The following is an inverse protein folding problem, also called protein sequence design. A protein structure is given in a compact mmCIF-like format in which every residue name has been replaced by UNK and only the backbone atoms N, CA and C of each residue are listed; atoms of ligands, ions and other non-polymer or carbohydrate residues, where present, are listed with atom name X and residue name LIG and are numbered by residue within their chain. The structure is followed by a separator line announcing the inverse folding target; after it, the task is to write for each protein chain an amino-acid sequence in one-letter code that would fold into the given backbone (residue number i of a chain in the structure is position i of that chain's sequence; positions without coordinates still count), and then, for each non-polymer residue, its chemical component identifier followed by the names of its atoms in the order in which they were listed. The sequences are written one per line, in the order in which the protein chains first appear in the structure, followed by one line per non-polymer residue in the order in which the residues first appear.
data_IF_649804468684
#
_entry.id   IF_649804468684
#
_cell.length_a   1.000
_cell.length_b   1.000
_cell.length_c   1.000
_cell.angle_alpha   90.00
_cell.angle_beta   90.00
_cell.angle_gamma   90.00
#
_symmetry.space_group_name_H-M   'P 1'
#
loop_
_entity.id
_entity.type
_entity.pdbx_description
1 polymer ?
#
# COMPACT_ATOMS: atom_id res chain seq x y z
N UNK A 1 -12.86 -15.70 25.11
CA UNK A 1 -12.69 -16.92 24.06
C UNK A 1 -13.32 -17.32 22.51
N UNK A 2 -13.38 -16.51 21.18
CA UNK A 2 -14.24 -16.83 20.62
C UNK A 2 -13.17 -17.44 19.72
N UNK A 3 -12.97 -19.02 19.61
CA UNK A 3 -12.42 -19.96 19.11
C UNK A 3 -14.05 -20.38 17.70
N UNK A 4 -14.33 -19.52 17.21
CA UNK A 4 -15.22 -20.38 15.87
C UNK A 4 -14.51 -21.41 14.84
N UNK A 5 -15.25 -22.77 15.18
CA UNK A 5 -14.48 -23.99 14.79
C UNK A 5 -14.05 -23.70 13.46
N UNK A 6 -12.77 -24.65 12.71
CA UNK A 6 -12.78 -24.16 11.46
C UNK A 6 -13.17 -24.95 10.55
N UNK A 7 -14.65 -25.58 10.84
CA UNK A 7 -16.00 -25.64 10.62
C UNK A 7 -16.82 -24.38 10.12
N UNK A 8 -16.97 -23.97 10.96
CA UNK A 8 -17.82 -22.73 10.77
C UNK A 8 -17.26 -21.23 10.25
N UNK A 9 -15.92 -21.25 10.08
CA UNK A 9 -14.92 -20.29 9.35
C UNK A 9 -14.82 -21.25 7.88
N UNK A 10 -15.39 -22.05 7.41
CA UNK A 10 -15.05 -22.69 6.02
C UNK A 10 -16.48 -22.50 5.62
N UNK A 11 -17.61 -22.52 6.73
CA UNK A 11 -19.09 -22.42 6.02
C UNK A 11 -19.07 -20.55 5.61
N UNK A 12 -18.24 -20.17 6.94
CA UNK A 12 -18.56 -18.37 6.37
C UNK A 12 -18.28 -17.97 5.54
N UNK A 13 -17.02 -18.48 4.90
CA UNK A 13 -16.00 -18.47 3.78
C UNK A 13 -16.88 -18.48 2.62
N UNK A 14 -17.38 -20.18 2.59
CA UNK A 14 -18.63 -20.63 1.82
C UNK A 14 -19.52 -19.09 1.05
N UNK A 15 -20.10 -19.20 2.51
CA UNK A 15 -21.38 -17.80 2.25
C UNK A 15 -20.93 -16.53 2.05
N UNK A 16 -19.91 -16.27 2.23
CA UNK A 16 -19.10 -14.91 1.63
C UNK A 16 -18.60 -15.37 -0.05
N UNK A 17 -18.16 -16.01 -0.24
CA UNK A 17 -18.01 -16.84 -1.71
C UNK A 17 -18.96 -16.60 -2.40
N UNK A 18 -20.26 -16.96 -2.13
CA UNK A 18 -21.48 -17.03 -2.85
C UNK A 18 -21.97 -15.52 -2.96
N UNK A 19 -22.05 -14.34 -1.90
CA UNK A 19 -22.10 -13.22 -2.71
C UNK A 19 -20.96 -12.33 -3.37
N UNK A 20 -19.84 -12.88 -3.48
CA UNK A 20 -18.75 -12.57 -4.41
C UNK A 20 -18.62 -13.10 -5.26
N UNK A 21 -19.58 -13.77 -6.24
CA UNK A 21 -19.54 -14.58 -7.73
C UNK A 21 -19.50 -13.56 -8.47
N UNK A 22 -18.78 -12.99 -9.59
CA UNK A 22 -18.38 -12.43 -10.63
C UNK A 22 -19.22 -12.79 -11.56
N UNK A 23 -19.63 -11.67 -12.29
CA UNK A 23 -20.93 -10.98 -13.08
C UNK A 23 -20.76 -12.12 -14.18
N UNK A 24 -19.91 -12.54 -14.97
CA UNK A 24 -19.99 -13.16 -15.67
C UNK A 24 -20.07 -14.77 -15.18
N UNK A 25 -20.00 -15.23 -13.91
CA UNK A 25 -20.74 -16.49 -13.53
C UNK A 25 -21.98 -15.92 -12.98
N UNK A 26 -22.59 -15.08 -12.82
CA UNK A 26 -23.95 -14.73 -12.64
C UNK A 26 -24.52 -14.92 -13.97
N UNK A 27 -24.27 -13.50 -14.96
CA UNK A 27 -24.51 -14.30 -16.15
C UNK A 27 -24.89 -15.79 -16.58
N UNK A 28 -23.37 -16.32 -16.46
CA UNK A 28 -23.63 -17.69 -17.51
C UNK A 28 -24.60 -18.53 -16.39
N UNK A 29 -24.61 -18.62 -15.06
CA UNK A 29 -25.88 -19.13 -14.36
C UNK A 29 -27.02 -19.10 -15.14
N UNK A 30 -27.34 -18.00 -15.35
CA UNK A 30 -28.68 -17.18 -15.86
C UNK A 30 -28.97 -17.79 -17.11
N UNK A 31 -28.13 -17.50 -18.24
CA UNK A 31 -28.45 -18.13 -19.56
C UNK A 31 -28.17 -19.75 -19.32
N UNK A 32 -27.36 -20.41 -18.80
CA UNK A 32 -28.08 -21.85 -18.17
C UNK A 32 -29.53 -21.66 -18.01
N UNK A 33 -30.06 -21.11 -17.00
CA UNK A 33 -31.61 -21.49 -15.99
C UNK A 33 -32.62 -21.31 -17.49
N UNK A 34 -32.19 -19.98 -18.33
CA UNK A 34 -32.96 -19.79 -19.57
C UNK A 34 -32.62 -20.93 -20.46
N UNK A 35 -32.35 -21.75 -20.89
CA UNK A 35 -31.48 -22.93 -21.65
C UNK A 35 -32.85 -24.36 -21.39
N UNK A 36 -32.83 -24.38 -19.88
CA UNK A 36 -33.69 -25.43 -19.40
C UNK A 36 -35.51 -25.37 -19.61
N UNK A 37 -36.16 -24.80 -20.22
CA UNK A 37 -37.37 -24.90 -20.30
C UNK A 37 -37.23 -25.07 -22.08
N UNK A 38 -36.41 -24.95 -23.04
CA UNK A 38 -35.75 -25.29 -24.34
C UNK A 38 -34.86 -26.89 -24.79
N UNK A 39 -34.43 -27.12 -23.01
CA UNK A 39 -34.07 -29.06 -23.22
C UNK A 39 -35.35 -29.62 -22.83
N UNK A 40 -36.21 -29.24 -21.87
CA UNK A 40 -37.58 -30.35 -21.88
C UNK A 40 -38.68 -30.06 -23.27
N UNK A 41 -38.61 -28.92 -23.94
CA UNK A 41 -39.40 -28.66 -24.70
C UNK A 41 -38.79 -29.83 -26.00
N UNK A 42 -38.05 -29.71 -26.23
CA UNK A 42 -37.09 -30.44 -27.07
C UNK A 42 -37.13 -31.74 -26.84
N UNK A 43 -37.04 -31.91 -25.85
CA UNK A 43 -36.87 -33.28 -25.26
C UNK A 43 -38.20 -34.16 -25.31
N UNK A 44 -39.67 -33.61 -25.13
CA UNK A 44 -40.71 -33.96 -25.40
C UNK A 44 -41.27 -33.84 -26.33
N UNK A 45 -40.54 -32.44 -27.42
CA UNK A 45 -40.87 -32.73 -29.26
C UNK A 45 -40.57 -34.12 -29.52
N UNK A 46 -39.53 -34.68 -29.48
CA UNK A 46 -38.42 -35.98 -29.78
C UNK A 46 -39.44 -36.67 -29.48
N UNK A 47 -39.59 -37.08 -27.78
CA UNK A 47 -40.35 -38.05 -27.56
C UNK A 47 -41.63 -38.30 -28.23
N UNK A 48 -42.38 -36.84 -28.98
CA UNK A 48 -43.71 -37.16 -29.61
C UNK A 48 -43.55 -37.70 -31.30
N UNK A 49 -42.86 -37.10 -31.74
CA UNK A 49 -41.57 -37.73 -33.11
C UNK A 49 -41.41 -39.21 -33.66
N UNK A 50 -40.50 -39.44 -31.91
CA UNK A 50 -39.64 -40.53 -32.12
C UNK A 50 -40.86 -41.91 -31.58
N UNK A 51 -41.21 -41.47 -30.81
CA UNK A 51 -41.82 -42.60 -29.83
C UNK A 51 -40.90 -43.34 -28.72
N UNK A 52 -39.75 -43.23 -29.03
CA UNK A 52 -38.58 -43.62 -28.41
C UNK A 52 -37.58 -43.04 -27.31
N UNK A 53 -37.89 -43.45 -25.79
CA UNK A 53 -37.37 -42.97 -24.56
C UNK A 53 -35.84 -42.43 -24.94
N UNK A 54 -34.92 -43.67 -25.13
CA UNK A 54 -33.46 -43.13 -25.75
C UNK A 54 -33.08 -41.97 -26.21
N UNK A 55 -33.80 -41.78 -27.28
CA UNK A 55 -33.64 -40.62 -28.25
C UNK A 55 -33.70 -39.49 -27.74
N UNK A 56 -35.09 -39.01 -27.01
CA UNK A 56 -35.66 -37.97 -26.05
C UNK A 56 -34.62 -38.01 -24.71
N UNK A 57 -34.16 -38.76 -24.12
CA UNK A 57 -33.45 -38.69 -23.25
C UNK A 57 -31.87 -38.00 -23.50
N UNK A 58 -31.60 -39.08 -24.68
CA UNK A 58 -30.09 -38.18 -25.33
C UNK A 58 -30.28 -36.49 -25.37
N UNK A 59 -31.29 -36.00 -25.04
CA UNK A 59 -30.96 -34.22 -25.35
C UNK A 59 -30.83 -34.00 -24.46
N UNK A 60 -31.41 -34.48 -23.36
CA UNK A 60 -31.29 -34.11 -21.67
C UNK A 60 -29.85 -34.55 -21.00
N UNK A 61 -29.17 -35.41 -21.84
CA UNK A 61 -28.28 -35.75 -21.66
C UNK A 61 -26.50 -34.69 -22.21
N UNK A 62 -27.10 -33.78 -23.04
CA UNK A 62 -26.45 -32.68 -23.83
C UNK A 62 -27.16 -31.23 -23.27
N UNK A 63 -26.97 -31.46 -21.75
CA UNK A 63 -27.20 -30.74 -21.65
C UNK A 63 -26.25 -29.05 -20.77
N UNK A 64 -26.29 -28.22 -22.23
CA UNK A 64 -25.57 -27.12 -21.85
C UNK A 64 -25.21 -26.36 -20.45
N UNK A 65 -26.68 -26.52 -19.78
CA UNK A 65 -26.71 -25.59 -18.46
C UNK A 65 -25.88 -26.32 -18.11
N UNK A 66 -25.93 -27.24 -17.26
CA UNK A 66 -25.19 -28.67 -16.71
C UNK A 66 -23.86 -27.55 -17.04
N UNK A 67 -23.20 -27.85 -17.79
CA UNK A 67 -21.82 -27.59 -18.43
C UNK A 67 -21.40 -25.92 -18.14
N UNK A 68 -22.38 -24.88 -18.38
CA UNK A 68 -22.21 -24.02 -17.78
C UNK A 68 -21.97 -23.83 -16.37
N UNK A 69 -22.82 -24.31 -15.70
CA UNK A 69 -23.16 -24.44 -13.98
C UNK A 69 -21.81 -24.67 -13.41
N UNK A 70 -20.71 -25.72 -14.15
CA UNK A 70 -19.82 -26.59 -13.68
C UNK A 70 -18.82 -25.72 -13.59
N UNK A 71 -18.28 -25.73 -15.22
CA UNK A 71 -17.04 -24.64 -16.01
C UNK A 71 -16.70 -23.55 -15.40
N UNK A 72 -17.88 -22.47 -15.78
CA UNK A 72 -17.39 -21.19 -14.67
C UNK A 72 -16.81 -21.07 -13.59
N UNK A 73 -17.62 -21.54 -12.18
CA UNK A 73 -16.78 -22.08 -11.08
C UNK A 73 -15.26 -22.73 -11.02
N UNK A 74 -15.08 -23.54 -11.16
CA UNK A 74 -14.43 -24.44 -12.11
C UNK A 74 -13.10 -23.82 -12.22
N UNK A 75 -13.23 -22.87 -13.56
CA UNK A 75 -12.20 -21.85 -13.79
C UNK A 75 -11.93 -20.85 -12.85
N UNK A 76 -12.52 -20.16 -11.92
CA UNK A 76 -12.55 -19.06 -11.29
C UNK A 76 -11.51 -19.71 -9.98
N UNK A 77 -12.44 -21.04 -9.81
CA UNK A 77 -11.57 -21.69 -8.88
C UNK A 77 -9.76 -21.98 -9.34
N UNK A 78 -10.12 -22.35 -10.33
CA UNK A 78 -8.47 -22.71 -10.93
C UNK A 78 -7.90 -21.17 -11.01
N UNK A 79 -8.39 -20.90 -11.36
CA UNK A 79 -7.46 -19.26 -11.61
C UNK A 79 -7.11 -18.38 -9.92
N UNK A 80 -7.98 -19.05 -9.54
CA UNK A 80 -7.88 -18.53 -7.69
C UNK A 80 -6.94 -19.17 -6.70
N UNK A 81 -6.24 -20.41 -7.42
CA UNK A 81 -5.28 -21.73 -7.15
C UNK A 81 -4.63 -21.31 -7.58
N UNK A 82 -4.13 -20.82 -9.13
CA UNK A 82 -2.96 -20.55 -9.74
C UNK A 82 -2.48 -19.12 -9.20
N UNK A 83 -3.09 -17.93 -8.59
CA UNK A 83 -2.65 -17.02 -8.14
C UNK A 83 -2.00 -16.76 -6.73
N UNK A 84 -2.68 -18.39 -5.63
CA UNK A 84 -1.86 -18.79 -4.65
C UNK A 84 -0.62 -18.99 -4.72
N UNK A 85 -0.29 -19.84 -6.34
CA UNK A 85 1.32 -19.94 -6.66
C UNK A 85 2.24 -19.31 -6.55
N UNK A 86 1.46 -17.90 -6.89
CA UNK A 86 2.31 -16.62 -6.39
C UNK A 86 1.95 -15.58 -5.70
N UNK A 87 1.76 -16.55 -4.52
CA UNK A 87 1.18 -15.66 -3.03
C UNK A 87 0.71 -14.65 -2.71
N UNK A 88 -0.02 -14.67 -3.87
CA UNK A 88 -1.98 -13.64 -4.25
C UNK A 88 -2.92 -14.38 -3.74
N UNK A 89 -3.57 -13.64 -2.55
CA UNK A 89 -4.80 -14.43 -1.93
C UNK A 89 -5.84 -13.68 -2.87
N UNK A 90 -6.25 -14.14 -3.57
CA UNK A 90 -7.76 -13.69 -4.24
C UNK A 90 -9.59 -13.89 -3.38
N UNK A 91 -10.43 -12.94 -2.90
CA UNK A 91 -10.88 -13.39 -2.04
C UNK A 91 -12.52 -13.78 -2.55
N UNK A 92 -12.51 -14.01 -3.90
CA UNK A 92 -13.57 -14.18 -4.80
C UNK A 92 -13.39 -14.12 -6.37
N UNK A 93 -14.42 -14.62 -6.96
CA UNK A 93 -14.48 -14.00 -8.50
C UNK A 93 -14.65 -13.20 -9.14
N UNK A 94 -15.57 -11.69 -8.40
CA UNK A 94 -15.61 -10.79 -8.72
C UNK A 94 -14.03 -10.03 -8.72
N UNK A 95 -13.55 -10.08 -7.64
CA UNK A 95 -12.42 -9.40 -7.14
C UNK A 95 -11.29 -9.95 -8.74
N UNK A 96 -11.67 -11.19 -9.20
CA UNK A 96 -10.96 -11.03 -10.34
C UNK A 96 -11.02 -10.84 -11.11
N UNK A 97 -12.33 -10.54 -11.77
CA UNK A 97 -12.99 -9.67 -13.08
C UNK A 97 -12.35 -8.36 -12.72
N UNK A 98 -12.57 -7.33 -11.56
CA UNK A 98 -12.46 -6.26 -11.22
C UNK A 98 -10.91 -6.31 -11.85
N UNK A 99 -9.95 -7.16 -11.64
CA UNK A 99 -8.46 -7.16 -11.30
C UNK A 99 -8.53 -7.34 -12.98
N UNK A 100 -8.64 -7.78 -14.08
CA UNK A 100 -8.86 -7.93 -15.07
C UNK A 100 -9.43 -6.99 -16.31
N UNK A 101 -10.53 -6.14 -15.34
CA UNK A 101 -10.60 -4.84 -16.32
C UNK A 101 -10.35 -3.46 -15.21
N UNK A 102 -9.51 -3.53 -14.38
CA UNK A 102 -8.48 -2.18 -14.04
C UNK A 102 -7.73 -1.88 -15.11
N UNK A 103 -7.56 -0.49 -14.71
CA UNK A 103 -6.68 -0.02 -15.93
C UNK A 103 -6.05 1.10 -15.92
N UNK A 104 -6.30 1.57 -14.60
CA UNK A 104 -5.73 2.18 -13.67
C UNK A 104 -5.18 1.43 -12.05
N UNK A 105 -3.77 1.67 -11.98
CA UNK A 105 -3.01 0.87 -10.81
C UNK A 105 -2.98 2.30 -9.83
N UNK A 106 -3.12 2.34 -8.94
CA UNK A 106 -2.38 3.08 -7.67
C UNK A 106 -1.98 2.11 -6.67
N UNK A 107 -0.14 2.83 -6.01
CA UNK A 107 0.84 2.38 -5.34
C UNK A 107 0.89 3.11 -3.96
N UNK A 108 0.45 2.52 -3.00
CA UNK A 108 1.71 3.17 -1.97
C UNK A 108 2.97 3.16 -2.11
N UNK A 109 3.66 4.59 -1.66
CA UNK A 109 4.95 3.98 -1.56
C UNK A 109 5.98 2.99 -0.65
N UNK A 110 5.66 3.42 0.60
CA UNK A 110 6.21 3.11 1.81
C UNK A 110 5.69 1.43 1.86
N UNK A 111 6.79 0.66 1.63
CA UNK A 111 6.36 -1.15 2.19
C UNK A 111 5.93 -1.40 0.45
N UNK A 112 5.81 -1.05 -0.61
CA UNK A 112 5.42 -1.64 -1.52
C UNK A 112 6.32 -1.32 -2.81
N UNK A 113 6.37 0.33 -3.05
CA UNK A 113 7.68 0.36 -4.23
C UNK A 113 8.85 0.46 -3.44
N UNK A 114 8.61 0.84 -2.31
CA UNK A 114 10.06 0.71 -1.27
C UNK A 114 10.74 -0.28 -0.50
N UNK A 115 11.52 -0.83 -0.12
CA UNK A 115 11.61 -2.00 1.08
C UNK A 115 11.20 -1.75 2.43
N UNK A 116 10.45 -0.34 2.71
CA UNK A 116 10.44 -0.41 4.37
C UNK A 116 11.50 -0.42 5.42
N UNK A 117 12.99 -0.20 4.58
CA UNK A 117 13.77 -0.11 5.42
C UNK A 117 14.42 1.02 5.72
N UNK A 118 14.25 1.91 6.11
CA UNK A 118 14.94 3.50 5.82
C UNK A 118 15.91 3.66 6.73
N UNK A 119 16.87 4.34 5.89
CA UNK A 119 18.40 4.94 6.49
C UNK A 119 18.44 5.80 6.45
N UNK A 120 19.03 6.12 7.89
CA UNK A 120 19.94 8.02 7.56
C UNK A 120 20.93 7.89 6.64
N UNK A 121 20.89 8.73 5.77
CA UNK A 121 22.23 8.96 4.76
C UNK A 121 22.61 10.24 5.03
N UNK A 122 22.37 11.04 5.57
CA UNK A 122 23.56 12.20 5.58
C UNK A 122 22.62 13.48 7.01
N UNK A 123 23.17 13.41 7.79
CA UNK A 123 22.65 14.18 8.77
C UNK A 123 23.50 16.01 8.89
N UNK A 124 23.32 17.12 8.36
CA UNK A 124 23.14 18.24 7.94
C UNK A 124 23.11 19.01 9.06
N UNK A 125 24.44 19.40 9.60
CA UNK A 125 24.43 20.42 11.19
C UNK A 125 24.14 22.07 10.85
N UNK A 126 23.12 22.87 11.01
CA UNK A 126 23.32 24.16 11.05
C UNK A 126 22.88 24.83 12.04
N UNK A 127 23.31 24.87 12.88
CA UNK A 127 23.88 25.29 14.44
C UNK A 127 25.15 25.28 15.19
N UNK A 128 26.68 24.47 14.23
CA UNK A 128 27.76 23.99 14.41
C UNK A 128 27.76 23.07 15.36
N UNK A 129 27.01 22.44 15.87
CA UNK A 129 27.37 20.99 16.60
C UNK A 129 27.77 19.74 15.39
N UNK A 130 28.35 18.98 16.28
CA UNK A 130 28.63 17.71 15.36
C UNK A 130 27.81 17.10 14.66
N UNK A 131 27.77 16.60 13.74
CA UNK A 131 26.51 15.24 13.08
C UNK A 131 26.33 14.24 14.42
N UNK A 132 27.21 13.62 14.81
CA UNK A 132 26.96 12.68 15.79
C UNK A 132 26.23 12.87 17.12
N UNK A 133 26.49 14.20 17.38
CA UNK A 133 25.65 14.54 19.01
C UNK A 133 24.14 15.03 18.27
N UNK A 134 23.97 16.04 17.22
CA UNK A 134 22.66 15.91 16.83
C UNK A 134 21.67 14.87 16.49
N UNK A 135 22.79 13.78 15.81
CA UNK A 135 21.77 12.19 15.71
C UNK A 135 21.58 11.71 17.21
N UNK A 136 22.42 11.74 18.02
CA UNK A 136 22.11 11.47 19.17
C UNK A 136 21.23 11.82 20.25
N UNK A 137 21.21 13.51 19.71
CA UNK A 137 19.77 13.91 20.16
C UNK A 137 18.14 13.69 19.55
N UNK A 138 18.27 13.83 18.35
CA UNK A 138 17.29 13.12 17.47
C UNK A 138 17.08 11.49 18.07
N UNK A 139 17.73 10.60 18.00
CA UNK A 139 17.68 9.24 18.57
C UNK A 139 17.00 9.29 20.11
N UNK A 140 17.59 9.95 20.91
CA UNK A 140 16.79 10.01 22.14
C UNK A 140 15.40 10.48 22.19
N UNK A 141 14.78 11.43 21.41
CA UNK A 141 13.44 11.87 21.07
C UNK A 141 13.02 10.46 20.30
N UNK A 142 13.31 10.02 19.41
CA UNK A 142 12.57 9.22 18.54
C UNK A 142 12.67 8.00 19.04
N UNK A 143 13.11 7.69 20.13
CA UNK A 143 13.38 6.35 20.50
C UNK A 143 11.94 5.68 21.44
N UNK A 144 11.14 6.86 21.80
CA UNK A 144 9.84 6.30 22.27
C UNK A 144 8.33 6.53 21.21
N UNK A 145 8.81 7.06 20.10
CA UNK A 145 7.69 6.59 19.31
C UNK A 145 8.32 5.93 17.82
N UNK A 146 7.90 4.49 17.77
CA UNK A 146 8.26 3.92 16.64
C UNK A 146 7.68 3.62 15.38
N UNK A 147 8.03 4.97 14.64
CA UNK A 147 7.42 4.67 13.54
C UNK A 147 8.68 4.77 12.57
N UNK A 148 8.60 4.29 11.45
CA UNK A 148 10.11 3.77 9.85
C UNK A 148 11.19 4.83 10.14
N UNK A 149 10.44 6.36 10.31
CA UNK A 149 11.62 6.89 10.29
C UNK A 149 12.45 7.30 11.36
N UNK A 150 11.63 7.23 12.84
CA UNK A 150 12.14 6.96 13.86
C UNK A 150 13.79 5.54 13.87
N UNK A 151 12.60 4.35 13.54
CA UNK A 151 13.77 2.99 13.93
C UNK A 151 14.92 3.30 12.60
N UNK A 152 14.85 4.43 11.73
CA UNK A 152 16.20 4.73 10.77
C UNK A 152 17.16 5.31 11.94
N UNK A 153 16.75 7.02 12.10
CA UNK A 153 17.30 7.56 13.37
C UNK A 153 17.52 6.72 14.58
N UNK A 154 17.20 6.06 15.42
CA UNK A 154 17.84 5.38 16.48
C UNK A 154 18.49 4.34 15.94
N UNK A 155 18.02 3.36 14.31
CA UNK A 155 19.58 2.38 13.63
C UNK A 155 20.66 3.31 13.62
N UNK A 156 20.39 4.32 13.08
CA UNK A 156 22.02 4.98 12.80
C UNK A 156 22.95 5.49 13.85
N UNK A 157 22.18 5.89 15.14
CA UNK A 157 22.50 6.03 16.35
C UNK A 157 23.31 5.11 16.86
N UNK A 158 22.58 3.85 16.80
CA UNK A 158 23.51 2.33 17.46
C UNK A 158 24.73 1.81 16.65
N UNK A 159 24.30 2.13 15.17
CA UNK A 159 25.14 1.40 14.55
C UNK A 159 26.85 1.93 14.61
N UNK A 160 25.95 3.44 15.32
CA UNK A 160 27.94 4.65 15.17
C UNK A 160 28.06 4.63 16.71
N UNK A 161 27.65 3.76 17.86
CA UNK A 161 27.77 3.32 18.93
C UNK A 161 27.49 4.83 19.87
N UNK A 162 26.41 5.43 19.42
CA UNK A 162 26.43 7.03 20.35
C UNK A 162 25.46 6.00 21.67
N UNK A 163 25.85 6.28 22.40
CA UNK A 163 25.53 5.62 23.45
C UNK A 163 24.63 7.25 24.11
N UNK A 164 23.09 7.33 24.75
CA UNK A 164 22.51 8.43 25.22
C UNK A 164 21.91 7.87 27.10
N UNK A 165 21.96 8.27 27.36
CA UNK A 165 21.35 8.76 28.67
C UNK A 165 20.03 9.21 28.90
N UNK A 166 18.76 9.00 29.43
CA UNK A 166 17.57 9.31 28.78
C UNK A 166 17.97 11.29 29.73
N UNK A 167 17.85 12.04 28.23
CA UNK A 167 18.65 13.46 28.50
C UNK A 167 17.42 14.39 28.36
N UNK A 168 15.95 13.79 28.01
CA UNK A 168 14.85 14.77 27.83
C UNK A 168 14.51 14.68 29.27
N UNK A 169 13.30 15.83 29.61
CA UNK A 169 12.11 15.84 30.27
C UNK A 169 11.06 15.29 29.87
N UNK A 170 9.83 15.85 30.24
CA UNK A 170 8.79 15.19 29.43
C UNK A 170 8.24 15.26 27.88
N UNK A 171 8.45 14.22 27.13
CA UNK A 171 8.13 14.41 25.65
C UNK A 171 6.52 14.56 25.64
N UNK A 172 6.65 15.47 24.57
CA UNK A 172 5.30 15.61 24.04
C UNK A 172 5.06 15.12 22.74
N UNK A 173 4.46 14.34 22.24
CA UNK A 173 3.79 13.74 20.91
C UNK A 173 2.78 14.42 20.14
N UNK A 174 3.04 15.45 18.88
CA UNK A 174 1.98 15.54 18.19
C UNK A 174 1.33 14.68 16.89
N UNK A 175 0.55 13.76 17.07
CA UNK A 175 0.11 13.03 16.31
C UNK A 175 0.22 13.41 14.87
N UNK A 176 0.67 12.35 14.11
CA UNK A 176 1.17 13.12 12.74
C UNK A 176 1.94 14.08 12.29
N UNK A 177 2.71 14.79 13.58
CA UNK A 177 3.33 15.79 13.17
C UNK A 177 4.93 16.16 13.56
N UNK A 178 4.88 15.53 14.85
CA UNK A 178 6.61 15.57 15.25
C UNK A 178 6.19 15.72 16.89
N UNK A 179 7.70 15.86 17.68
CA UNK A 179 7.67 15.51 18.73
C UNK A 179 8.60 16.56 19.42
N UNK A 180 7.95 17.75 20.41
CA UNK A 180 8.79 18.30 21.32
C UNK A 180 9.18 17.80 22.76
N UNK A 181 10.24 18.60 23.24
CA UNK A 181 10.96 17.80 24.66
C UNK A 181 11.84 19.05 24.93
N UNK A 182 12.22 18.98 25.82
CA UNK A 182 12.85 19.93 26.49
C UNK A 182 14.39 19.17 26.92
N UNK A 183 16.04 19.39 26.21
CA UNK A 183 16.66 18.56 26.87
C UNK A 183 17.60 19.82 27.51
N UNK A 184 18.28 19.61 28.39
CA UNK A 184 19.09 20.58 29.37
C UNK A 184 18.82 21.84 29.53
N UNK A 185 17.11 21.96 29.66
CA UNK A 185 16.48 23.19 29.59
C UNK A 185 16.46 24.07 28.99
N UNK A 186 16.52 23.33 27.68
CA UNK A 186 16.27 23.96 25.96
C UNK A 186 15.92 23.31 25.54
N UNK A 187 14.45 24.09 24.18
CA UNK A 187 13.56 23.58 23.89
C UNK A 187 13.87 22.77 22.47
N UNK A 188 13.67 21.25 22.26
CA UNK A 188 13.90 20.67 21.05
C UNK A 188 12.61 20.27 20.68
N UNK A 189 12.27 20.59 19.05
CA UNK A 189 11.36 19.81 18.42
C UNK A 189 11.98 18.88 16.97
N UNK A 190 11.46 17.61 16.77
CA UNK A 190 11.64 17.06 15.62
C UNK A 190 10.62 16.74 15.04
N UNK A 191 10.54 16.63 13.73
CA UNK A 191 9.64 16.69 12.65
C UNK A 191 9.49 16.75 11.58
N UNK A 192 8.28 17.13 10.83
CA UNK A 192 8.14 17.09 9.65
C UNK A 192 8.14 18.94 8.97
N UNK A 193 8.29 19.31 8.06
CA UNK A 193 8.50 20.50 7.77
C UNK A 193 7.25 21.42 7.95
N UNK A 194 6.59 21.30 7.70
CA UNK A 194 4.68 21.56 8.48
C UNK A 194 5.30 22.03 9.79
N UNK A 195 5.27 20.66 10.89
CA UNK A 195 5.55 20.97 12.02
C UNK A 195 6.71 21.58 12.26
N UNK A 196 8.15 22.10 11.74
CA UNK A 196 8.72 22.84 12.39
C UNK A 196 8.78 24.27 11.81
N UNK A 197 8.15 24.75 10.53
CA UNK A 197 9.02 25.50 9.87
C UNK A 197 6.80 26.52 10.24
N UNK A 198 6.17 25.65 9.97
CA UNK A 198 4.40 26.47 10.07
C UNK A 198 3.73 26.25 11.24
N UNK A 199 3.55 24.84 11.91
CA UNK A 199 3.74 25.40 13.19
C UNK A 199 3.64 25.49 14.56
N UNK A 200 5.38 25.52 14.66
CA UNK A 200 6.36 25.81 15.58
C UNK A 200 7.18 26.96 15.34
N UNK A 201 6.75 27.48 14.23
CA UNK A 201 7.28 28.66 13.60
C UNK A 201 8.69 28.76 13.86
N UNK A 202 9.24 27.82 13.53
CA UNK A 202 11.21 27.45 13.56
C UNK A 202 12.00 28.45 12.45
N UNK A 203 12.97 29.16 12.63
CA UNK A 203 13.19 30.09 11.56
C UNK A 203 14.71 28.81 11.44
N UNK A 204 15.19 29.22 9.62
CA UNK A 204 16.53 28.55 9.31
C UNK A 204 17.54 30.23 9.53
N UNK A 205 18.57 29.90 9.86
CA UNK A 205 19.85 30.51 10.07
C UNK A 205 19.87 31.44 8.67
N UNK A 206 19.95 32.57 8.64
CA UNK A 206 20.28 33.27 7.12
C UNK A 206 21.86 32.98 6.48
N UNK A 207 22.77 32.93 7.18
CA UNK A 207 23.66 31.94 6.55
C UNK A 207 23.93 30.25 6.07
N UNK A 208 22.43 29.71 6.26
CA UNK A 208 22.65 28.85 6.15
C UNK A 208 21.65 28.15 5.00
N UNK A 209 20.82 29.41 4.53
CA UNK A 209 20.33 28.99 3.66
C UNK A 209 20.24 28.46 1.83
N UNK A 210 21.34 28.64 1.61
CA UNK A 210 21.99 27.92 0.18
C UNK A 210 22.43 26.48 0.87
N UNK A 211 22.69 26.34 1.92
CA UNK A 211 22.76 24.96 2.56
C UNK A 211 21.41 24.20 2.40
N UNK A 212 20.33 24.89 3.38
CA UNK A 212 19.35 24.48 3.12
C UNK A 212 18.60 24.27 1.53
N UNK A 213 18.80 25.08 1.02
CA UNK A 213 18.25 24.85 -0.55
C UNK A 213 19.00 24.06 -1.56
N UNK A 214 20.08 23.67 -1.22
CA UNK A 214 21.08 22.18 -1.75
C UNK A 214 21.23 20.88 -1.09
N UNK A 215 20.16 20.59 -0.48
CA UNK A 215 19.84 19.62 0.45
C UNK A 215 19.13 18.90 -0.90
N UNK A 216 19.43 17.39 -0.64
CA UNK A 216 18.84 16.31 -2.10
C UNK A 216 17.32 15.88 -1.86
N UNK A 217 16.93 16.53 -3.01
CA UNK A 217 15.35 16.48 -3.40
C UNK A 217 15.02 15.41 -3.70
N UNK A 218 15.80 13.90 -3.51
CA UNK A 218 15.42 12.71 -3.23
C UNK A 218 14.81 11.71 -2.18
N UNK A 219 15.48 12.23 -0.69
CA UNK A 219 15.29 11.75 1.16
C UNK A 219 14.18 12.79 1.47
N UNK A 220 13.89 12.13 1.87
CA UNK A 220 13.04 12.38 3.28
C UNK A 220 13.85 13.03 4.15
N UNK A 221 13.21 14.18 4.78
CA UNK A 221 13.76 14.85 5.26
C UNK A 221 13.20 14.77 7.12
N UNK A 222 13.99 14.67 7.96
CA UNK A 222 13.31 15.11 9.25
C UNK A 222 13.96 16.30 9.62
N UNK A 223 13.12 17.25 10.11
CA UNK A 223 13.90 18.83 10.84
C UNK A 223 13.77 18.79 12.13
N UNK A 224 15.19 19.15 12.63
CA UNK A 224 15.40 19.28 14.21
C UNK A 224 15.64 20.48 14.56
N UNK A 225 14.87 21.07 15.49
CA UNK A 225 15.49 22.56 16.28
C UNK A 225 15.32 22.78 17.49
N UNK A 226 16.31 23.39 17.50
CA UNK A 226 16.60 24.24 19.08
C UNK A 226 16.57 25.31 19.28
N UNK A 227 15.86 25.59 20.42
CA UNK A 227 15.46 26.72 20.85
C UNK A 227 14.97 27.50 19.24
N UNK A 228 14.29 27.39 18.96
CA UNK A 228 13.47 27.86 17.39
C UNK A 228 14.31 28.38 16.29
N UNK A 229 15.21 27.71 16.51
CA UNK A 229 16.30 27.90 15.39
C UNK A 229 16.75 26.13 14.20
N UNK A 230 16.39 26.58 13.49
CA UNK A 230 16.97 24.87 13.00
C UNK A 230 18.39 24.81 12.72
N UNK A 231 18.27 23.27 14.07
CA UNK A 231 20.14 22.93 14.35
C UNK A 231 19.83 21.33 13.13
N UNK A 232 19.22 20.68 13.15
CA UNK A 232 19.51 19.77 12.06
C UNK A 232 18.35 19.62 11.09
N UNK A 233 19.33 18.62 9.82
CA UNK A 233 18.36 17.85 8.68
C UNK A 233 18.78 16.59 8.36
N UNK A 234 17.62 15.73 8.77
CA UNK A 234 18.58 14.13 8.85
C UNK A 234 17.75 13.84 7.55
N UNK A 235 18.61 13.75 6.67
CA UNK A 235 18.30 12.99 5.21
C UNK A 235 18.05 11.57 5.21
N UNK A 236 16.52 10.87 5.11
CA UNK A 236 16.87 8.78 5.17
C UNK A 236 16.47 8.92 3.85
N UNK A 237 17.11 7.87 3.40
CA UNK A 237 16.67 7.24 2.46
C UNK A 237 15.44 6.16 2.53
N UNK A 238 14.21 5.57 1.87
CA UNK A 238 13.73 4.65 1.99
C UNK A 238 13.91 4.16 0.64
N UNK A 239 14.84 3.04 0.53
CA UNK A 239 15.49 2.27 -0.37
C UNK A 239 14.58 1.94 -1.70
N UNK A 240 13.93 2.12 -3.07
CA UNK A 240 13.36 1.47 -3.85
C UNK A 240 13.81 0.39 -4.20
N UNK A 241 13.15 -0.67 -4.26
CA UNK A 241 13.18 -1.73 -4.78
C UNK A 241 13.54 -1.79 -5.97
N UNK A 242 14.40 -2.58 -6.36
CA UNK A 242 15.24 -2.69 -7.59
C UNK A 242 14.31 -3.32 -9.04
N UNK A 243 12.96 -4.16 -8.54
CA UNK A 243 12.07 -4.65 -9.67
C UNK A 243 11.62 -3.30 -10.18
N UNK A 244 10.73 -2.12 -8.65
CA UNK A 244 9.96 -1.57 -9.29
C UNK A 244 9.45 -0.75 -10.38
N UNK A 245 10.42 -0.33 -11.23
CA UNK A 245 10.47 0.65 -12.62
C UNK A 245 10.27 -0.48 -13.14
N UNK A 246 10.61 -1.83 -13.07
CA UNK A 246 10.47 -2.83 -14.32
C UNK A 246 9.04 -3.55 -14.53
N UNK A 247 8.42 -3.08 -12.97
CA UNK A 247 7.25 -4.01 -12.54
C UNK A 247 5.99 -2.74 -13.29
N UNK A 248 6.59 -1.55 -12.70
CA UNK A 248 5.28 -0.73 -13.65
C UNK A 248 5.20 -0.92 -15.07
N UNK A 249 6.41 -0.95 -16.02
CA UNK A 249 6.53 -0.77 -17.17
C UNK A 249 5.58 -2.40 -17.45
N UNK A 250 6.24 -3.42 -17.25
CA UNK A 250 5.61 -5.02 -17.52
C UNK A 250 3.56 -4.56 -17.22
N UNK A 251 3.13 -3.90 -16.35
CA UNK A 251 1.78 -3.73 -15.82
C UNK A 251 1.75 -2.88 -16.72
N UNK A 252 2.06 -2.03 -17.98
CA UNK A 252 1.12 -1.23 -19.15
C UNK A 252 1.45 -2.19 -19.92
N UNK A 253 2.23 -2.77 -20.72
CA UNK A 253 2.45 -3.67 -21.42
C UNK A 253 1.51 -5.08 -21.17
N UNK A 254 1.27 -5.30 -19.79
CA UNK A 254 -0.23 -6.12 -19.89
C UNK A 254 -1.56 -5.35 -19.73
N UNK A 255 -1.45 -4.19 -20.25
CA UNK A 255 -2.81 -3.14 -20.16
C UNK A 255 -3.29 -1.89 -19.04
N UNK A 256 -2.52 -2.00 -17.97
CA UNK A 256 -2.72 -0.79 -17.21
C UNK A 256 -2.47 0.35 -17.78
N UNK A 257 -3.41 1.32 -18.07
CA UNK A 257 -3.30 2.73 -18.70
C UNK A 257 -2.35 3.80 -18.01
N UNK A 258 -2.29 3.69 -16.38
CA UNK A 258 -2.19 4.36 -15.86
C UNK A 258 -1.97 3.69 -14.33
N UNK A 259 -0.50 4.16 -14.20
CA UNK A 259 0.04 3.75 -13.00
C UNK A 259 0.26 5.22 -12.07
N UNK A 260 -0.23 5.14 -11.12
CA UNK A 260 -0.27 6.14 -10.00
C UNK A 260 0.56 6.11 -8.26
N UNK A 261 1.22 6.67 -8.08
CA UNK A 261 1.70 6.72 -6.40
C UNK A 261 1.21 7.44 -5.83
N UNK A 262 0.90 7.09 -4.78
CA UNK A 262 0.71 7.66 -3.30
C UNK A 262 1.65 7.62 -2.13
N UNK A 263 1.70 8.91 -1.32
CA UNK A 263 2.85 8.77 -0.10
C UNK A 263 2.34 9.97 0.64
N UNK A 264 2.46 9.71 1.59
CA UNK A 264 2.79 10.61 2.77
C UNK A 264 4.50 11.39 2.85
N UNK A 265 5.07 11.33 1.84
CA UNK A 265 5.96 12.19 1.51
C UNK A 265 5.38 13.72 1.25
N UNK A 266 6.83 14.64 1.20
CA UNK A 266 6.95 15.69 0.94
C UNK A 266 6.70 16.22 -0.83
N UNK A 267 6.26 16.94 -1.20
CA UNK A 267 5.51 17.22 -2.60
C UNK A 267 7.36 16.47 -3.54
N UNK A 268 8.27 17.16 -2.81
CA UNK A 268 9.63 17.01 -3.48
C UNK A 268 10.15 15.94 -3.82
N UNK A 269 10.16 15.06 -2.86
CA UNK A 269 10.11 13.28 -2.60
C UNK A 269 9.38 12.51 -3.49
N UNK A 270 8.35 13.11 -3.68
CA UNK A 270 7.63 12.31 -4.06
C UNK A 270 7.54 12.34 -5.64
N UNK A 271 8.40 13.43 -6.14
CA UNK A 271 8.22 14.10 -8.05
C UNK A 271 9.82 13.39 -8.23
N UNK A 272 10.52 13.22 -7.17
CA UNK A 272 11.74 12.48 -7.28
C UNK A 272 11.73 11.02 -7.20
N UNK A 273 11.09 10.89 -6.90
CA UNK A 273 11.17 8.74 -6.59
C UNK A 273 9.60 8.92 -7.98
N UNK A 274 8.81 9.37 -8.39
CA UNK A 274 7.78 9.03 -9.35
C UNK A 274 8.82 9.16 -10.45
N UNK A 275 9.66 10.12 -11.22
CA UNK A 275 10.37 10.35 -12.43
C UNK A 275 11.37 8.81 -11.93
N UNK A 276 11.60 8.98 -11.12
CA UNK A 276 12.94 7.07 -10.95
C UNK A 276 12.22 5.93 -11.26
N UNK A 277 11.08 5.80 -10.75
CA UNK A 277 10.22 4.52 -10.85
C UNK A 277 9.37 4.78 -12.46
N UNK A 278 9.02 5.48 -12.82
CA UNK A 278 8.18 5.68 -13.90
C UNK A 278 6.58 5.71 -14.00
N UNK A 279 6.05 6.27 -12.89
CA UNK A 279 4.33 6.31 -12.81
C UNK A 279 4.38 7.46 -13.32
N UNK A 280 2.55 7.58 -13.84
CA UNK A 280 2.22 8.60 -14.17
C UNK A 280 1.46 9.67 -14.19
N UNK A 281 1.33 9.40 -12.62
CA UNK A 281 1.17 10.72 -12.01
C UNK A 281 1.60 10.19 -10.17
N UNK A 282 1.45 11.17 -9.64
CA UNK A 282 1.66 10.63 -8.10
C UNK A 282 1.02 11.91 -7.18
N UNK A 283 0.73 11.30 -5.94
CA UNK A 283 0.12 12.24 -5.08
C UNK A 283 0.84 12.64 -3.75
N UNK A 284 1.26 13.47 -3.45
CA UNK A 284 1.83 13.59 -1.95
C UNK A 284 1.34 13.89 -0.50
N UNK A 285 1.96 14.10 0.41
CA UNK A 285 1.20 14.95 1.80
C UNK A 285 -0.08 14.36 1.71
N UNK A 286 -0.73 12.73 1.33
CA UNK A 286 -1.83 12.03 1.54
C UNK A 286 -1.65 11.49 2.85
N UNK A 287 -2.76 12.08 3.54
CA UNK A 287 -2.79 11.09 5.04
C UNK A 287 -3.35 9.48 5.04
N UNK A 288 -3.06 8.44 5.68
CA UNK A 288 -3.54 7.64 5.22
C UNK A 288 -5.25 7.40 5.83
N UNK A 289 -5.74 8.11 6.67
CA UNK A 289 -7.26 7.94 6.20
C UNK A 289 -7.79 8.72 4.81
N UNK A 290 -7.15 9.92 4.24
CA UNK A 290 -7.53 10.30 3.32
C UNK A 290 -7.54 9.63 1.47
N UNK A 291 -6.62 8.31 1.70
CA UNK A 291 -6.16 7.51 0.68
C UNK A 291 -7.36 6.84 -0.35
N UNK A 292 -8.05 6.60 0.48
CA UNK A 292 -9.19 6.15 -0.33
C UNK A 292 -10.28 7.01 -1.05
N UNK A 293 -10.01 8.36 -0.74
CA UNK A 293 -10.67 9.10 -0.96
C UNK A 293 -10.60 9.23 -2.32
N UNK A 294 -9.22 9.41 -2.43
CA UNK A 294 -8.29 9.54 -3.73
C UNK A 294 -8.69 8.72 -4.92
N UNK A 295 -8.72 6.92 -4.50
CA UNK A 295 -8.91 6.07 -5.01
C UNK A 295 -10.35 6.19 -5.51
N UNK A 296 -11.70 7.05 -5.29
CA UNK A 296 -12.75 6.74 -5.87
C UNK A 296 -13.19 7.41 -6.81
#
# INVERSE_FOLDING_TARGET
TNGGSKYENIVHMIEESEKLKSSVESKASHLADQLVPYSLAGTALTYLFTRNVTKALSILMVDYSCALKLSMPLSVLSAINEAGTYNVTVKGGKYMEAIAEADTIVFDKTGTLTKAEPTVKQVVSFNGLGEDELLRIAACLEEHFPHSMAKAVVGAARNKNLVHEEMHSKVEYIVAHGISSQIEGRKVIIGSYHFVFEDEKCIIPDDKKELFDGLPDEYSRLYMAIENELAAVICIEDPIREEAADIIKKLKEAGIKKAVMMTGDSERTAKAVAAKIGVDEYYSEVLPEDKAEYVQ
#
